data_IF_640519890733
#
_entry.id   IF_640519890733
#
_cell.length_a   1.000
_cell.length_b   1.000
_cell.length_c   1.000
_cell.angle_alpha   90.00
_cell.angle_beta   90.00
_cell.angle_gamma   90.00
#
_symmetry.space_group_name_H-M   'P 1'
#
loop_
_entity.id
_entity.type
_entity.pdbx_description
1 polymer ?
#
# COMPACT_ATOMS: atom_id res chain seq x y z
N UNK A 1 34.90 3.02 -46.69
CA UNK A 1 34.53 2.36 -45.45
C UNK A 1 33.85 3.08 -44.56
N UNK A 2 32.38 3.06 -44.23
CA UNK A 2 31.56 3.71 -43.28
C UNK A 2 31.45 2.76 -42.50
N UNK A 3 32.01 3.16 -40.79
CA UNK A 3 31.95 2.19 -39.87
C UNK A 3 30.65 2.41 -38.99
N UNK A 4 29.55 1.96 -39.21
CA UNK A 4 28.09 2.04 -38.03
C UNK A 4 28.42 1.43 -36.94
N UNK A 5 28.84 2.62 -36.06
CA UNK A 5 28.51 2.02 -34.78
C UNK A 5 27.42 1.67 -33.82
N UNK A 6 26.65 0.48 -33.67
CA UNK A 6 25.27 0.61 -33.29
C UNK A 6 25.40 0.48 -32.11
N UNK A 7 24.33 1.63 -31.64
CA UNK A 7 24.13 2.10 -30.43
C UNK A 7 23.17 1.12 -29.59
N UNK A 8 23.57 0.05 -28.70
CA UNK A 8 22.60 -0.69 -28.56
C UNK A 8 22.03 -0.27 -26.90
N UNK A 9 21.40 1.27 -26.99
CA UNK A 9 20.65 1.59 -26.41
C UNK A 9 18.89 0.60 -26.42
N UNK A 10 19.02 -0.21 -25.67
CA UNK A 10 17.55 -1.04 -25.62
C UNK A 10 16.67 0.06 -24.91
N UNK A 11 16.23 0.81 -25.63
CA UNK A 11 15.03 1.64 -25.37
C UNK A 11 13.83 1.35 -25.01
N UNK A 12 13.48 0.65 -24.05
CA UNK A 12 12.29 0.23 -23.19
C UNK A 12 10.86 1.54 -23.79
N UNK A 13 10.05 1.13 -25.10
CA UNK A 13 9.31 2.82 -25.18
C UNK A 13 8.38 1.66 -24.53
N UNK A 14 7.42 2.34 -23.58
CA UNK A 14 6.37 1.89 -22.69
C UNK A 14 5.05 2.72 -24.08
N UNK A 15 4.34 1.75 -24.38
CA UNK A 15 3.46 2.33 -25.36
C UNK A 15 2.52 3.34 -24.53
N UNK A 16 2.51 4.61 -24.11
CA UNK A 16 1.64 5.55 -23.47
C UNK A 16 0.21 5.54 -24.87
N UNK A 17 -0.36 5.47 -24.20
CA UNK A 17 -1.61 5.52 -25.48
C UNK A 17 -1.85 6.83 -25.79
N UNK A 18 -2.71 7.35 -26.71
CA UNK A 18 -2.57 8.15 -27.17
C UNK A 18 -3.86 9.32 -26.65
N UNK A 19 -4.40 8.73 -26.01
CA UNK A 19 -5.42 9.43 -25.32
C UNK A 19 -5.14 9.60 -23.88
N UNK A 20 -4.21 8.62 -23.14
CA UNK A 20 -3.95 8.92 -21.91
C UNK A 20 -3.04 10.40 -21.85
N UNK A 21 -2.35 10.31 -23.68
CA UNK A 21 -1.20 11.73 -22.97
C UNK A 21 -1.86 12.80 -23.24
N UNK A 22 -3.32 12.95 -24.17
CA UNK A 22 -4.53 13.91 -24.09
C UNK A 22 -4.97 14.48 -22.72
N UNK A 23 -5.44 13.16 -21.75
CA UNK A 23 -5.85 13.03 -21.06
C UNK A 23 -5.02 14.04 -19.83
N UNK A 24 -3.83 13.72 -19.89
CA UNK A 24 -2.74 13.98 -19.46
C UNK A 24 -2.33 15.39 -19.08
N UNK A 25 -2.41 15.63 -20.25
CA UNK A 25 -2.16 17.18 -20.86
C UNK A 25 -3.32 18.33 -20.20
N UNK A 26 -4.28 17.58 -20.26
CA UNK A 26 -5.48 17.85 -19.97
C UNK A 26 -5.36 18.49 -18.65
N UNK A 27 -4.99 17.64 -17.64
CA UNK A 27 -4.93 17.46 -16.26
C UNK A 27 -3.54 18.13 -15.94
N UNK A 28 -2.53 18.52 -16.43
CA UNK A 28 -1.44 19.67 -16.36
C UNK A 28 -1.95 20.93 -16.84
N UNK A 29 -2.71 21.18 -17.77
CA UNK A 29 -3.73 22.59 -17.77
C UNK A 29 -4.22 23.32 -16.59
N UNK A 30 -5.42 22.10 -15.93
CA UNK A 30 -5.98 22.54 -15.05
C UNK A 30 -5.71 22.82 -14.17
N UNK A 31 -3.94 22.10 -13.42
CA UNK A 31 -3.16 22.22 -12.49
C UNK A 31 -2.62 23.40 -12.28
N UNK A 32 -1.59 23.72 -13.66
CA UNK A 32 -1.80 25.25 -13.89
C UNK A 32 -2.55 26.23 -13.61
N UNK A 33 -3.86 26.05 -14.40
CA UNK A 33 -4.93 26.89 -13.95
C UNK A 33 -5.68 27.64 -12.97
N UNK A 34 -5.17 26.49 -11.99
CA UNK A 34 -5.78 26.08 -10.55
C UNK A 34 -4.57 27.26 -9.55
N UNK A 35 -3.65 27.37 -10.10
CA UNK A 35 -1.81 27.47 -9.50
C UNK A 35 -1.52 26.44 -8.61
N UNK A 36 -1.87 25.63 -8.79
CA UNK A 36 -1.40 24.49 -8.41
C UNK A 36 -0.22 23.44 -9.13
N UNK A 37 0.45 22.66 -8.20
CA UNK A 37 1.52 21.73 -8.59
C UNK A 37 0.53 20.48 -9.40
N UNK A 38 0.88 19.48 -10.02
CA UNK A 38 0.23 18.40 -10.48
C UNK A 38 0.43 17.76 -9.53
N UNK A 39 1.37 17.38 -8.38
CA UNK A 39 1.45 16.60 -7.63
C UNK A 39 0.39 16.97 -6.18
N UNK A 40 0.03 17.91 -6.17
CA UNK A 40 -0.70 18.39 -5.03
C UNK A 40 -2.39 18.22 -5.11
N UNK A 41 -2.66 18.29 -7.11
CA UNK A 41 -3.82 18.33 -7.50
C UNK A 41 -4.33 16.66 -7.74
N UNK A 42 -3.43 15.83 -7.87
CA UNK A 42 -3.47 14.44 -7.84
C UNK A 42 -3.62 14.09 -6.25
N UNK A 43 -2.98 14.93 -5.08
CA UNK A 43 -2.96 14.00 -3.79
C UNK A 43 -4.50 14.49 -3.43
N UNK A 44 -5.34 15.74 -3.94
CA UNK A 44 -6.70 16.56 -3.32
C UNK A 44 -7.19 15.49 -4.29
N UNK A 45 -7.30 14.86 -5.03
CA UNK A 45 -8.07 14.00 -5.82
C UNK A 45 -8.52 13.17 -4.79
N UNK A 46 -6.88 12.17 -4.95
CA UNK A 46 -6.95 10.56 -4.14
C UNK A 46 -7.73 11.03 -2.62
N UNK A 47 -7.45 12.06 -2.29
CA UNK A 47 -8.06 12.48 -1.01
C UNK A 47 -9.56 12.34 -0.88
N UNK A 48 -10.04 13.50 -1.89
CA UNK A 48 -11.44 13.19 -2.32
C UNK A 48 -12.16 11.88 -2.18
N UNK A 49 -11.42 11.03 -2.98
CA UNK A 49 -11.91 9.75 -3.58
C UNK A 49 -12.23 8.82 -2.11
N UNK A 50 -10.64 9.04 -1.86
CA UNK A 50 -10.88 8.30 -0.39
C UNK A 50 -11.82 8.82 0.77
N UNK A 51 -11.96 10.15 0.96
CA UNK A 51 -12.98 10.70 1.76
C UNK A 51 -14.53 10.13 1.09
N UNK A 52 -14.60 10.28 -0.10
CA UNK A 52 -16.46 9.74 -0.39
C UNK A 52 -16.60 8.34 -0.69
N UNK A 53 -14.91 7.30 -0.78
CA UNK A 53 -16.04 5.98 -0.12
C UNK A 53 -15.73 5.78 1.22
N UNK A 54 -15.13 6.52 2.32
CA UNK A 54 -15.13 6.50 3.42
C UNK A 54 -16.68 7.02 3.88
N UNK A 55 -16.96 7.90 3.37
CA UNK A 55 -18.22 8.25 3.97
C UNK A 55 -19.36 6.97 3.35
N UNK A 56 -19.64 6.78 2.31
CA UNK A 56 -20.01 5.70 1.46
C UNK A 56 -20.33 4.23 2.39
N UNK A 57 -19.03 4.28 3.34
CA UNK A 57 -19.39 3.02 4.31
C UNK A 57 -19.81 3.54 5.65
N UNK A 58 -18.93 4.63 5.91
CA UNK A 58 -20.02 5.26 6.98
C UNK A 58 -21.42 5.05 7.44
N UNK A 59 -22.13 6.07 6.34
CA UNK A 59 -23.58 5.66 5.56
C UNK A 59 -24.52 4.41 6.17
N UNK A 60 -23.21 3.24 5.42
CA UNK A 60 -24.08 2.02 5.76
C UNK A 60 -23.94 1.27 6.97
N UNK A 61 -22.71 1.97 7.71
CA UNK A 61 -22.84 1.81 9.42
C UNK A 61 -23.29 2.28 10.23
N UNK A 62 -23.67 3.34 10.09
CA UNK A 62 -24.75 4.32 10.90
C UNK A 62 -26.66 3.93 10.66
N UNK A 63 -26.74 3.79 9.50
CA UNK A 63 -28.05 2.69 8.73
C UNK A 63 -27.91 1.47 9.51
N UNK A 64 -26.83 0.76 9.70
CA UNK A 64 -26.78 -0.45 10.88
C UNK A 64 -26.72 0.07 12.18
N UNK A 65 -26.43 0.87 12.96
CA UNK A 65 -26.59 1.09 13.84
C UNK A 65 -27.75 1.80 14.51
N UNK A 66 -28.16 2.35 13.52
CA UNK A 66 -29.91 2.56 13.57
C UNK A 66 -30.87 2.04 13.54
N UNK A 67 -30.49 0.72 12.98
CA UNK A 67 -31.65 -0.81 12.53
C UNK A 67 -31.17 -1.50 14.09
N UNK A 68 -30.03 -1.55 14.25
CA UNK A 68 -29.40 -2.15 15.61
C UNK A 68 -30.65 -1.03 17.29
N UNK A 69 -30.34 -0.03 17.15
CA UNK A 69 -30.88 0.56 17.91
C UNK A 69 -32.05 0.58 17.72
N UNK A 70 -33.16 0.85 16.54
CA UNK A 70 -34.37 0.31 16.66
C UNK A 70 -34.98 -1.03 16.80
N UNK A 71 -33.76 -2.47 16.94
CA UNK A 71 -33.99 -3.57 17.28
C UNK A 71 -34.17 -3.79 18.44
N UNK A 72 -33.29 -3.06 19.23
CA UNK A 72 -33.25 -3.11 20.68
C UNK A 72 -34.51 -2.08 21.47
N UNK A 73 -34.60 -0.86 20.71
CA UNK A 73 -35.67 -0.61 21.32
C UNK A 73 -37.43 -1.41 21.01
N UNK A 74 -37.45 -1.90 19.64
CA UNK A 74 -38.19 -2.84 20.21
C UNK A 74 -38.31 -4.03 20.87
N UNK A 75 -36.90 -4.72 21.21
CA UNK A 75 -36.60 -5.61 22.14
C UNK A 75 -37.32 -5.48 23.69
N UNK A 76 -36.89 -3.82 24.06
CA UNK A 76 -37.42 -3.62 25.26
C UNK A 76 -38.33 -3.36 25.37
N UNK A 77 -39.30 -2.80 24.39
CA UNK A 77 -40.68 -2.73 24.21
C UNK A 77 -41.43 -4.17 24.82
N UNK A 78 -41.41 -5.38 24.96
CA UNK A 78 -42.12 -6.97 25.00
C UNK A 78 -41.92 -6.80 26.58
N UNK A 79 -40.78 -5.66 27.48
CA UNK A 79 -40.36 -6.70 28.64
C UNK A 79 -40.73 -5.77 29.86
N UNK A 80 -41.00 -4.28 29.48
CA UNK A 80 -41.34 -3.20 30.66
C UNK A 80 -42.92 -2.80 30.59
N UNK A 81 -43.44 -3.35 30.78
CA UNK A 81 -44.62 -2.95 31.82
C UNK A 81 -44.02 -2.56 33.16
N UNK A 82 -43.64 -1.82 33.82
CA UNK A 82 -43.68 -0.82 35.26
C UNK A 82 -42.55 0.16 35.69
N UNK A 83 -43.10 1.49 35.92
CA UNK A 83 -42.98 2.29 36.74
C UNK A 83 -41.65 3.23 36.29
N UNK A 84 -41.38 4.63 36.32
CA UNK A 84 -41.11 5.31 37.06
C UNK A 84 -39.83 5.72 37.33
N UNK A 85 -39.39 7.10 37.53
CA UNK A 85 -38.74 8.02 38.13
C UNK A 85 -37.16 8.68 37.64
N UNK A 86 -36.97 9.74 36.98
CA UNK A 86 -36.65 11.15 37.85
C UNK A 86 -34.95 10.74 37.61
N UNK A 87 -35.17 11.91 36.45
CA UNK A 87 -33.53 13.15 36.53
C UNK A 87 -32.41 12.97 36.96
N UNK A 88 -31.37 13.11 35.88
CA UNK A 88 -30.41 14.19 36.33
C UNK A 88 -29.60 15.15 35.08
N UNK A 89 -28.87 16.07 35.17
CA UNK A 89 -28.43 17.23 34.75
C UNK A 89 -26.86 16.94 34.14
N UNK A 90 -26.83 17.49 32.82
CA UNK A 90 -25.53 18.38 32.56
C UNK A 90 -23.97 17.51 32.61
N UNK A 91 -23.66 18.00 31.07
CA UNK A 91 -21.98 18.64 30.79
C UNK A 91 -21.13 17.91 30.40
N UNK A 92 -20.65 18.01 28.95
CA UNK A 92 -19.50 17.81 28.37
C UNK A 92 -18.37 17.55 28.80
N UNK A 93 -17.31 17.42 27.45
CA UNK A 93 -16.35 16.13 27.42
C UNK A 93 -14.77 16.80 28.18
N UNK A 94 -14.08 15.51 28.25
CA UNK A 94 -12.69 15.97 28.58
C UNK A 94 -11.74 16.17 27.24
N UNK A 95 -11.72 17.30 27.30
CA UNK A 95 -10.09 17.62 26.92
C UNK A 95 -8.86 16.78 26.19
N UNK A 96 -8.82 17.87 25.20
CA UNK A 96 -7.79 17.71 24.30
C UNK A 96 -6.45 17.21 24.95
N UNK A 97 -5.64 16.28 24.07
CA UNK A 97 -4.38 15.29 24.06
C UNK A 97 -3.36 16.67 23.27
N UNK A 98 -2.45 16.31 24.13
CA UNK A 98 -1.14 17.51 23.53
C UNK A 98 -0.05 17.10 22.67
N UNK A 99 0.21 17.83 21.40
CA UNK A 99 1.07 17.32 20.46
C UNK A 99 2.15 17.92 20.76
N UNK A 100 3.46 16.87 20.82
CA UNK A 100 4.68 17.54 20.67
C UNK A 100 5.31 16.29 19.37
N UNK A 101 6.75 17.36 19.24
CA UNK A 101 7.03 17.82 17.75
C UNK A 101 7.53 16.69 16.41
N UNK A 102 7.26 17.20 15.33
CA UNK A 102 7.73 16.61 14.73
C UNK A 102 9.40 16.72 14.48
N UNK A 103 10.42 15.77 14.49
CA UNK A 103 11.83 16.09 14.54
C UNK A 103 12.55 15.86 13.08
N UNK A 104 13.00 17.12 12.47
CA UNK A 104 13.53 17.75 10.93
C UNK A 104 14.67 16.75 10.79
N UNK A 105 14.49 15.93 9.94
CA UNK A 105 15.72 15.25 9.33
C UNK A 105 16.58 16.08 8.79
N UNK A 106 17.49 16.29 8.35
CA UNK A 106 18.62 16.93 7.67
C UNK A 106 19.14 16.07 6.36
N UNK A 107 18.89 17.08 5.36
CA UNK A 107 19.10 16.22 4.05
C UNK A 107 20.82 15.98 3.68
N UNK A 108 21.40 14.55 3.78
CA UNK A 108 22.31 14.45 3.47
C UNK A 108 22.21 14.35 2.25
N UNK A 109 23.35 14.76 1.51
CA UNK A 109 23.56 14.62 -0.31
C UNK A 109 24.75 13.54 -0.38
N UNK A 110 24.08 12.45 -1.16
CA UNK A 110 24.94 11.11 -1.59
C UNK A 110 25.47 11.78 -2.59
N UNK A 111 26.68 11.65 -2.95
CA UNK A 111 27.70 11.54 -3.93
C UNK A 111 27.26 10.51 -4.85
N UNK A 112 27.32 10.70 -6.20
CA UNK A 112 27.12 9.54 -7.55
C UNK A 112 28.23 8.51 -7.06
N UNK A 113 27.77 6.99 -7.11
CA UNK A 113 28.70 6.53 -7.78
C UNK A 113 29.45 5.70 -8.73
N UNK A 114 30.53 6.33 -8.72
CA UNK A 114 31.36 5.90 -9.62
C UNK A 114 30.92 4.55 -10.86
N UNK A 115 31.11 4.57 -12.61
CA UNK A 115 30.36 3.56 -12.89
C UNK A 115 31.44 2.21 -13.06
N UNK A 116 31.29 0.99 -12.15
CA UNK A 116 31.87 0.10 -12.16
C UNK A 116 31.20 -0.73 -13.17
N UNK A 117 32.06 -1.11 -14.38
CA UNK A 117 32.15 -1.92 -15.49
C UNK A 117 31.20 -3.41 -15.22
N UNK A 118 30.68 -3.94 -15.54
CA UNK A 118 30.01 -5.42 -15.50
C UNK A 118 30.75 -6.21 -14.50
N UNK A 119 29.50 -6.98 -13.75
CA UNK A 119 29.46 -8.11 -13.25
C UNK A 119 29.91 -9.23 -14.08
N UNK A 120 31.34 -9.85 -14.54
CA UNK A 120 31.60 -11.11 -14.38
C UNK A 120 30.72 -11.60 -13.36
N UNK A 121 29.90 -12.63 -13.63
CA UNK A 121 29.35 -13.54 -12.66
C UNK A 121 30.25 -14.52 -11.90
N UNK A 122 31.05 -14.16 -11.31
CA UNK A 122 31.76 -14.51 -10.46
C UNK A 122 30.79 -15.39 -9.35
N UNK A 123 30.94 -16.36 -8.81
CA UNK A 123 30.26 -17.40 -8.03
C UNK A 123 30.17 -17.11 -6.75
N UNK A 124 31.10 -15.36 -6.49
CA UNK A 124 31.23 -15.45 -4.90
C UNK A 124 29.76 -14.27 -4.94
N UNK A 125 29.00 -13.56 -5.79
CA UNK A 125 27.83 -12.87 -5.37
C UNK A 125 26.62 -13.84 -4.09
N UNK A 126 26.86 -15.12 -4.46
CA UNK A 126 26.60 -15.57 -2.90
C UNK A 126 26.64 -15.34 -1.86
N UNK A 127 27.23 -14.01 -1.09
CA UNK A 127 27.57 -14.08 0.17
C UNK A 127 26.41 -12.96 0.19
N UNK A 128 25.42 -12.11 -0.71
CA UNK A 128 24.01 -11.24 -0.26
C UNK A 128 23.14 -12.36 -0.27
N UNK A 129 23.27 -13.45 -0.48
CA UNK A 129 22.19 -14.30 -0.24
C UNK A 129 21.52 -14.71 1.02
N UNK A 130 21.80 -14.60 2.00
CA UNK A 130 21.21 -15.05 3.62
C UNK A 130 20.92 -13.48 3.86
N UNK A 131 19.93 -12.63 2.96
CA UNK A 131 19.74 -12.24 4.44
C UNK A 131 18.04 -12.32 3.96
N UNK A 132 17.28 -11.88 4.75
CA UNK A 132 15.53 -12.48 5.00
C UNK A 132 14.80 -12.22 4.01
N UNK A 133 14.87 -11.50 3.30
CA UNK A 133 14.23 -10.53 2.26
C UNK A 133 14.49 -11.94 1.23
N UNK A 134 15.93 -12.63 0.80
CA UNK A 134 16.48 -13.63 -0.36
C UNK A 134 15.70 -14.88 -0.28
N UNK A 135 15.93 -15.06 1.61
CA UNK A 135 15.46 -16.20 1.90
C UNK A 135 14.28 -16.91 1.69
N UNK A 136 13.43 -15.48 1.83
CA UNK A 136 11.77 -15.32 1.93
C UNK A 136 11.45 -15.91 0.15
N UNK A 137 12.09 -15.16 -1.05
CA UNK A 137 12.33 -15.18 -2.21
C UNK A 137 12.73 -16.49 -2.80
N UNK A 138 13.87 -17.37 -2.53
CA UNK A 138 14.10 -18.07 -2.31
C UNK A 138 13.11 -19.01 -1.87
N UNK A 139 12.65 -19.17 -0.79
CA UNK A 139 10.98 -19.85 -0.53
C UNK A 139 10.47 -20.47 -1.44
N UNK A 140 9.54 -19.03 -1.51
CA UNK A 140 8.47 -18.65 -2.10
C UNK A 140 8.78 -19.70 -3.88
N UNK A 141 9.95 -19.37 -4.55
CA UNK A 141 10.17 -20.04 -5.70
C UNK A 141 10.05 -21.53 -5.71
N UNK A 142 9.98 -22.18 -3.99
CA UNK A 142 10.64 -23.47 -4.03
C UNK A 142 9.39 -24.00 -3.65
N UNK A 143 8.43 -23.07 -3.46
CA UNK A 143 6.88 -23.46 -3.47
C UNK A 143 6.15 -23.23 -4.14
N UNK A 144 6.36 -22.55 -5.37
CA UNK A 144 5.24 -22.51 -6.37
C UNK A 144 5.82 -23.11 -7.31
N UNK A 145 4.40 -23.94 -7.58
CA UNK A 145 4.99 -24.85 -8.77
C UNK A 145 3.75 -24.15 -9.82
N UNK A 146 3.94 -23.04 -10.12
CA UNK A 146 3.21 -22.12 -11.25
C UNK A 146 1.71 -21.92 -10.99
N UNK A 147 1.27 -21.72 -9.75
CA UNK A 147 -0.13 -21.51 -9.66
C UNK A 147 0.17 -20.18 -8.54
N UNK A 148 1.00 -20.45 -7.92
CA UNK A 148 1.08 -19.35 -6.60
C UNK A 148 1.50 -20.08 -5.65
N UNK A 149 1.62 -19.26 -4.82
CA UNK A 149 1.89 -19.54 -3.12
C UNK A 149 0.46 -19.40 -2.49
N UNK A 150 0.00 -20.01 -1.48
CA UNK A 150 -0.84 -19.96 -0.31
C UNK A 150 -0.30 -18.79 0.72
N UNK A 151 -0.44 -17.82 0.65
CA UNK A 151 0.05 -16.19 2.13
C UNK A 151 -0.20 -17.54 3.68
N UNK A 152 -0.54 -18.25 4.41
CA UNK A 152 -0.32 -18.57 5.14
C UNK A 152 0.95 -19.61 5.04
N UNK A 153 0.62 -20.63 4.40
CA UNK A 153 1.63 -21.53 4.02
C UNK A 153 3.07 -21.17 3.89
N UNK A 154 3.17 -20.33 3.31
CA UNK A 154 4.02 -19.26 2.49
C UNK A 154 4.76 -19.03 4.17
N UNK A 155 3.71 -18.32 5.13
CA UNK A 155 4.56 -17.72 6.35
C UNK A 155 5.14 -18.44 7.56
N UNK A 156 4.18 -19.71 7.31
CA UNK A 156 4.07 -21.37 8.45
C UNK A 156 5.61 -22.03 8.06
N UNK A 157 5.77 -21.80 6.89
CA UNK A 157 7.12 -22.06 6.48
C UNK A 157 8.28 -21.52 6.52
N UNK A 158 8.32 -20.21 6.29
CA UNK A 158 8.80 -18.69 7.02
C UNK A 158 9.71 -18.69 7.99
N UNK A 159 8.96 -18.91 8.85
CA UNK A 159 8.70 -19.23 10.35
C UNK A 159 9.42 -20.94 10.64
N UNK A 160 9.05 -21.85 10.02
CA UNK A 160 10.31 -22.81 10.60
C UNK A 160 11.32 -23.16 10.18
N UNK A 161 11.68 -22.08 9.14
CA UNK A 161 12.98 -21.64 8.10
C UNK A 161 13.66 -20.78 9.30
N UNK A 162 13.36 -20.54 10.20
CA UNK A 162 13.91 -19.25 10.80
C UNK A 162 13.77 -17.90 10.58
N UNK A 163 13.16 -17.43 9.22
CA UNK A 163 13.39 -16.10 8.79
C UNK A 163 12.68 -14.99 9.68
N UNK A 164 13.52 -14.31 9.97
CA UNK A 164 12.78 -13.26 11.10
C UNK A 164 11.83 -12.17 10.38
N UNK A 165 10.80 -12.06 11.46
CA UNK A 165 9.63 -11.17 10.87
C UNK A 165 9.41 -11.34 9.40
N UNK A 166 8.61 -12.42 9.17
CA UNK A 166 8.12 -13.05 7.94
C UNK A 166 7.00 -12.31 7.03
N UNK A 167 6.47 -11.80 7.76
CA UNK A 167 5.07 -10.95 7.40
C UNK A 167 5.63 -9.80 6.77
N UNK A 168 6.66 -9.36 7.72
CA UNK A 168 7.01 -7.77 7.29
C UNK A 168 8.17 -8.11 6.05
N UNK A 169 8.76 -9.53 5.60
CA UNK A 169 9.39 -9.23 4.57
C UNK A 169 8.65 -9.50 3.27
N UNK A 170 7.59 -10.44 3.52
CA UNK A 170 6.80 -10.65 2.64
C UNK A 170 6.00 -9.32 2.12
N UNK A 171 5.52 -8.53 2.75
CA UNK A 171 4.53 -6.92 2.24
C UNK A 171 5.90 -6.15 1.45
N UNK A 172 6.80 -5.97 2.24
CA UNK A 172 8.24 -5.33 1.52
C UNK A 172 8.34 -6.02 -0.25
N UNK A 173 8.14 -7.08 -0.46
CA UNK A 173 7.89 -8.04 -1.29
C UNK A 173 6.96 -7.59 -2.67
N UNK A 174 5.91 -7.20 -1.74
CA UNK A 174 4.74 -6.81 -2.00
C UNK A 174 4.72 -5.19 -2.55
N UNK A 175 5.08 -4.57 -1.35
CA UNK A 175 5.31 -2.90 -1.82
C UNK A 175 6.09 -3.06 -2.89
N UNK A 176 7.05 -3.61 -3.24
CA UNK A 176 8.05 -3.65 -4.40
C UNK A 176 7.28 -4.19 -6.04
N UNK A 177 6.26 -4.51 -5.81
CA UNK A 177 5.92 -5.03 -6.84
C UNK A 177 6.32 -6.86 -7.11
N UNK A 178 7.56 -7.22 -6.31
CA UNK A 178 8.04 -8.29 -6.89
C UNK A 178 6.72 -9.65 -6.43
N UNK A 179 6.19 -9.34 -5.33
CA UNK A 179 5.50 -10.18 -5.43
C UNK A 179 4.11 -9.43 -5.63
N UNK A 180 2.74 -10.38 -5.92
CA UNK A 180 1.67 -9.73 -6.15
C UNK A 180 -0.13 -11.03 -5.46
N UNK A 181 -0.54 -10.36 -5.36
CA UNK A 181 -1.89 -11.23 -5.15
C UNK A 181 -2.64 -11.32 -5.87
N UNK A 182 -3.14 -12.58 -6.38
CA UNK A 182 -3.83 -13.04 -7.72
C UNK A 182 -4.61 -14.31 -6.90
N UNK A 183 -5.96 -14.26 -7.42
CA UNK A 183 -6.99 -15.18 -6.81
C UNK A 183 -6.85 -16.01 -5.26
N UNK A 184 -5.90 -14.92 -4.46
CA UNK A 184 -5.47 -15.43 -3.20
C UNK A 184 -4.52 -15.88 -2.48
N UNK A 185 -3.51 -16.36 -4.03
CA UNK A 185 -1.85 -16.69 -4.42
C UNK A 185 -1.24 -15.85 -4.54
N UNK A 186 -0.01 -15.68 -3.67
CA UNK A 186 0.75 -15.00 -4.28
C UNK A 186 1.57 -15.57 -5.27
N UNK A 187 1.94 -14.59 -5.95
CA UNK A 187 2.90 -14.88 -7.71
C UNK A 187 4.26 -13.88 -7.65
N UNK A 188 4.91 -14.54 -8.41
CA UNK A 188 6.18 -13.29 -8.58
C UNK A 188 5.90 -12.92 -10.05
N UNK A 189 6.17 -11.17 -10.12
CA UNK A 189 6.67 -10.83 -11.59
C UNK A 189 7.36 -11.31 -12.30
N UNK A 190 7.43 -11.91 -13.01
CA UNK A 190 8.02 -12.55 -14.08
C UNK A 190 8.96 -11.44 -15.30
#
# INVERSE_FOLDING_TARGET
MLTIVASDRITFRFPIDKQFRADWDDFLRRARDADSTPSQTLQQLVIEYLNQQKHEEEVDDDDEMDRQMVKEYLDQQEDEDEADDEETDRQTPPESEKRKPARKVRKVHRKPPEPVSEPELEEGALAQANTPKFRMLALMRSLDDGEGVDPDMLLSKAEQLGIPRPQLEMQKLVRRGILYLHEGLYRTTS
#
